data_IF_157284267974
#
_entry.id   IF_157284267974
#
_cell.length_a   1.000
_cell.length_b   1.000
_cell.length_c   1.000
_cell.angle_alpha   90.00
_cell.angle_beta   90.00
_cell.angle_gamma   90.00
#
_symmetry.space_group_name_H-M   'P 1'
#
loop_
_entity.id
_entity.type
_entity.pdbx_description
1 polymer ?
#
# COMPACT_ATOMS: atom_id res chain seq x y z
N UNK A 1 14.64 -15.72 4.40
CA UNK A 1 15.69 -14.75 4.49
C UNK A 1 15.00 -13.69 2.74
N UNK A 2 15.63 -14.12 1.87
CA UNK A 2 14.91 -12.65 0.69
C UNK A 2 13.79 -12.24 0.82
N UNK A 3 12.74 -12.71 0.23
CA UNK A 3 11.49 -12.74 0.73
C UNK A 3 10.98 -11.41 2.13
N UNK A 4 11.75 -11.81 3.35
CA UNK A 4 11.57 -10.49 4.12
C UNK A 4 12.35 -8.99 3.82
N UNK A 5 13.67 -9.50 3.38
CA UNK A 5 14.17 -8.12 2.92
C UNK A 5 13.28 -7.23 1.56
N UNK A 6 12.80 -8.08 1.03
CA UNK A 6 11.88 -7.31 -0.64
C UNK A 6 10.50 -6.80 0.12
N UNK A 7 10.27 -7.07 1.18
CA UNK A 7 8.89 -6.82 2.02
C UNK A 7 9.68 -5.70 2.44
N UNK A 8 10.96 -5.33 3.09
CA UNK A 8 10.71 -4.44 3.62
C UNK A 8 11.65 -3.19 2.99
N UNK A 9 12.28 -3.38 2.04
CA UNK A 9 12.59 -2.59 0.74
C UNK A 9 11.38 -1.95 0.10
N UNK A 10 10.46 -2.45 -0.18
CA UNK A 10 9.26 -2.49 -0.78
C UNK A 10 8.19 -1.48 0.46
N UNK A 11 8.31 -1.95 1.74
CA UNK A 11 7.79 -0.75 2.91
C UNK A 11 8.66 0.32 2.94
N UNK A 12 9.84 -0.10 2.57
CA UNK A 12 10.07 1.67 2.70
C UNK A 12 10.79 2.83 1.32
N UNK A 13 10.10 1.52 0.25
CA UNK A 13 9.66 2.20 -0.68
C UNK A 13 8.37 3.14 -1.15
N UNK A 14 7.42 2.71 -0.30
CA UNK A 14 5.74 3.26 -0.12
C UNK A 14 5.84 3.75 0.77
N UNK A 15 6.51 3.92 1.82
CA UNK A 15 6.97 4.85 3.05
C UNK A 15 7.52 6.20 2.60
N UNK A 16 8.58 6.00 1.50
CA UNK A 16 9.37 7.18 1.15
C UNK A 16 8.10 8.45 0.24
N UNK A 17 7.17 7.39 -0.84
CA UNK A 17 6.48 7.82 -1.28
C UNK A 17 5.59 8.10 -0.40
N UNK A 18 5.15 7.87 0.54
CA UNK A 18 4.21 8.53 1.48
C UNK A 18 4.77 9.88 2.21
N UNK A 19 5.58 9.71 2.86
CA UNK A 19 5.84 10.83 3.25
C UNK A 19 6.25 12.47 2.32
N UNK A 20 6.94 11.94 1.21
CA UNK A 20 5.70 12.90 0.08
C UNK A 20 4.83 13.18 -0.19
N UNK A 21 4.01 12.19 0.15
CA UNK A 21 2.21 12.61 -0.06
C UNK A 21 1.01 12.36 0.80
N UNK A 22 1.30 12.09 2.11
CA UNK A 22 0.65 12.79 3.27
C UNK A 22 -0.31 14.35 2.84
N UNK A 23 -0.95 14.21 2.31
CA UNK A 23 -1.88 15.15 2.24
C UNK A 23 -3.16 14.69 1.94
N UNK A 24 -3.74 14.79 3.96
CA UNK A 24 -4.72 15.24 4.40
C UNK A 24 -5.77 16.15 4.46
N UNK A 25 -6.61 17.00 3.90
CA UNK A 25 -7.19 18.01 4.37
C UNK A 25 -7.02 18.20 5.79
N UNK A 26 -6.72 19.39 6.17
CA UNK A 26 -6.40 19.52 7.90
C UNK A 26 -7.96 19.13 8.46
N UNK A 27 -9.18 19.56 7.81
CA UNK A 27 -10.16 19.01 8.10
C UNK A 27 -10.70 17.72 8.51
N UNK A 28 -9.84 16.72 8.35
CA UNK A 28 -10.01 15.35 8.52
C UNK A 28 -9.18 14.98 9.81
N UNK A 29 -8.52 15.43 10.95
CA UNK A 29 -8.25 15.46 11.81
C UNK A 29 -8.09 13.89 12.58
N UNK A 30 -9.32 13.30 12.44
CA UNK A 30 -9.62 11.80 12.78
C UNK A 30 -8.99 10.78 11.78
N UNK A 31 -8.94 10.88 10.36
CA UNK A 31 -8.32 10.10 9.73
C UNK A 31 -6.84 10.33 9.37
N UNK A 32 -6.45 11.61 9.82
CA UNK A 32 -4.65 12.14 10.12
C UNK A 32 -4.50 10.87 11.00
N UNK A 33 -4.97 10.85 11.98
CA UNK A 33 -4.42 10.13 13.36
C UNK A 33 -4.12 8.60 13.02
N UNK A 34 -5.67 8.45 12.59
CA UNK A 34 -5.73 6.42 11.73
C UNK A 34 -4.67 6.89 11.21
N UNK A 35 -4.07 7.46 10.18
CA UNK A 35 -3.44 7.21 9.17
C UNK A 35 -1.78 7.12 9.47
N UNK A 36 -1.61 8.72 10.44
CA UNK A 36 -0.64 8.32 11.14
C UNK A 36 -0.15 7.38 12.24
N UNK A 37 -1.24 6.69 12.87
CA UNK A 37 -0.81 5.42 13.41
C UNK A 37 -0.58 4.36 12.83
N UNK A 38 -1.41 3.81 11.62
CA UNK A 38 -1.28 3.13 10.60
C UNK A 38 0.47 3.00 10.46
N UNK A 39 0.92 4.11 9.96
CA UNK A 39 2.40 4.47 9.12
C UNK A 39 3.42 4.26 10.68
N UNK A 40 3.24 4.86 11.70
CA UNK A 40 3.75 4.26 12.62
C UNK A 40 4.28 2.66 12.92
N UNK A 41 2.78 1.95 13.10
CA UNK A 41 2.80 0.65 12.83
C UNK A 41 3.56 -0.35 11.84
N UNK A 42 3.47 0.52 10.52
CA UNK A 42 4.16 -0.03 8.86
C UNK A 42 5.55 -0.03 9.10
N UNK A 43 6.31 0.99 9.44
CA UNK A 43 7.67 1.39 10.39
C UNK A 43 8.36 0.32 11.49
N UNK A 44 7.30 0.18 12.15
CA UNK A 44 7.89 -0.35 13.57
C UNK A 44 7.97 -1.98 12.94
N UNK A 45 6.82 -2.60 12.40
CA UNK A 45 6.48 -3.94 12.40
C UNK A 45 7.71 -4.78 11.63
N UNK A 46 8.02 -4.29 10.53
CA UNK A 46 8.60 -4.91 9.30
C UNK A 46 10.36 -5.05 10.42
N UNK A 47 10.58 -4.51 10.67
CA UNK A 47 11.66 -3.83 11.53
C UNK A 47 11.71 -5.21 12.76
N UNK A 48 10.63 -5.43 13.31
CA UNK A 48 10.70 -6.16 14.22
C UNK A 48 10.72 -7.82 13.68
N UNK A 49 10.17 -7.66 12.72
CA UNK A 49 9.71 -9.07 12.09
C UNK A 49 11.55 -9.46 11.11
N UNK A 50 12.12 -8.35 10.88
CA UNK A 50 13.46 -8.94 10.07
C UNK A 50 14.42 -9.46 11.39
N UNK A 51 13.93 -8.91 12.74
CA UNK A 51 14.89 -8.76 13.55
C UNK A 51 14.66 -10.11 13.96
N UNK A 52 13.46 -10.59 14.54
CA UNK A 52 12.45 -11.99 14.64
C UNK A 52 13.33 -13.16 13.33
N UNK A 53 13.19 -12.37 12.47
CA UNK A 53 13.43 -13.43 11.37
C UNK A 53 15.13 -13.88 11.85
N UNK A 54 16.31 -13.11 11.88
CA UNK A 54 17.54 -13.31 11.60
C UNK A 54 17.40 -13.90 13.12
N UNK A 55 16.73 -13.73 14.06
CA UNK A 55 17.45 -14.91 15.17
C UNK A 55 16.17 -16.13 15.11
N UNK A 56 15.33 -16.27 14.39
CA UNK A 56 15.01 -17.73 14.16
C UNK A 56 16.00 -18.26 13.13
N UNK A 57 16.62 -17.84 12.51
CA UNK A 57 17.20 -18.12 11.05
C UNK A 57 18.77 -18.87 11.76
N UNK A 58 19.31 -17.99 12.40
CA UNK A 58 19.83 -18.38 13.22
C UNK A 58 20.12 -19.59 14.20
N UNK A 59 18.72 -19.64 15.13
CA UNK A 59 18.80 -20.80 16.31
C UNK A 59 17.86 -22.06 15.29
N UNK A 60 17.22 -21.47 14.16
CA UNK A 60 16.81 -22.45 12.95
C UNK A 60 18.12 -23.40 12.74
N UNK A 61 19.27 -22.41 12.13
CA UNK A 61 20.60 -23.05 11.61
C UNK A 61 21.05 -23.97 12.89
N UNK A 62 21.58 -23.71 14.07
CA UNK A 62 21.94 -23.58 14.99
C UNK A 62 21.42 -25.33 15.40
N UNK A 63 20.07 -24.89 15.57
CA UNK A 63 18.97 -26.09 15.95
C UNK A 63 19.36 -27.66 15.12
N UNK A 64 19.18 -27.42 13.65
CA UNK A 64 19.99 -28.14 12.96
C UNK A 64 20.91 -28.98 12.84
N UNK A 65 22.03 -28.34 12.98
CA UNK A 65 23.39 -28.84 13.38
C UNK A 65 23.51 -29.40 14.46
N UNK A 66 22.63 -29.04 15.40
CA UNK A 66 23.07 -30.10 16.87
C UNK A 66 21.77 -30.28 17.08
N UNK A 67 20.89 -31.02 15.65
CA UNK A 67 19.63 -31.96 16.21
C UNK A 67 19.45 -32.67 17.29
N UNK A 68 20.81 -33.47 17.14
CA UNK A 68 20.46 -34.84 18.34
C UNK A 68 21.09 -34.01 19.94
N UNK A 69 21.38 -33.24 20.19
CA UNK A 69 21.88 -32.13 20.96
C UNK A 69 20.60 -31.35 22.05
N UNK A 70 19.90 -31.00 20.99
CA UNK A 70 19.47 -29.95 21.35
C UNK A 70 17.78 -29.97 20.51
N UNK A 71 17.11 -30.87 20.25
CA UNK A 71 15.45 -30.49 19.63
C UNK A 71 14.91 -29.36 20.38
N UNK A 72 15.03 -28.65 21.07
CA UNK A 72 14.15 -27.68 21.93
C UNK A 72 14.67 -26.39 21.13
N UNK A 73 15.51 -26.07 20.48
CA UNK A 73 16.14 -25.20 19.69
C UNK A 73 14.56 -25.10 18.60
N UNK A 74 15.00 -26.06 17.56
CA UNK A 74 14.36 -26.67 16.68
C UNK A 74 12.41 -26.33 16.95
N UNK A 75 12.41 -26.46 18.07
CA UNK A 75 11.23 -26.42 18.65
C UNK A 75 10.85 -24.88 18.61
N UNK A 76 11.36 -24.20 19.87
CA UNK A 76 11.78 -22.51 19.93
C UNK A 76 11.67 -21.83 18.57
N UNK A 77 12.52 -22.31 17.40
CA UNK A 77 12.12 -21.81 16.25
C UNK A 77 11.06 -21.69 15.35
N UNK A 78 10.18 -23.23 15.09
CA UNK A 78 9.24 -23.04 15.21
C UNK A 78 8.02 -22.10 15.59
N UNK A 79 7.77 -22.19 16.62
CA UNK A 79 7.10 -21.35 17.36
C UNK A 79 7.25 -20.01 17.20
N UNK A 80 8.84 -19.32 16.65
CA UNK A 80 8.78 -18.28 16.49
C UNK A 80 8.33 -17.54 15.33
N UNK A 81 8.57 -18.52 14.04
CA UNK A 81 8.21 -18.80 12.85
C UNK A 81 6.66 -18.82 12.99
N UNK A 82 5.69 -19.35 14.01
CA UNK A 82 4.29 -18.93 14.08
C UNK A 82 3.79 -17.52 14.51
N UNK A 83 4.87 -17.14 15.08
CA UNK A 83 4.82 -15.88 15.52
C UNK A 83 5.00 -14.42 14.48
N UNK A 84 5.91 -14.91 13.76
CA UNK A 84 6.10 -14.13 12.73
C UNK A 84 4.89 -13.83 11.45
N UNK A 85 4.28 -15.22 11.59
CA UNK A 85 2.98 -15.29 10.39
C UNK A 85 1.64 -14.66 11.23
N UNK A 86 1.62 -14.54 12.59
CA UNK A 86 0.23 -13.78 13.67
C UNK A 86 0.65 -11.62 13.13
N UNK A 87 1.64 -12.06 13.31
CA UNK A 87 2.36 -10.36 13.09
C UNK A 87 2.01 -10.15 11.52
N UNK A 88 2.92 -11.30 10.79
CA UNK A 88 2.35 -10.59 9.11
C UNK A 88 0.77 -10.73 9.00
N UNK A 89 -0.33 -11.81 9.10
CA UNK A 89 -1.25 -11.31 8.96
C UNK A 89 -2.19 -10.27 10.05
N UNK A 90 -1.40 -9.90 11.08
CA UNK A 90 -2.55 -8.68 11.30
C UNK A 90 -2.02 -7.67 10.68
N UNK A 91 -0.82 -7.41 10.39
CA UNK A 91 -0.43 -6.01 9.21
C UNK A 91 -1.38 -6.40 7.99
N UNK A 92 -1.54 -7.36 7.29
CA UNK A 92 -2.62 -7.74 6.33
C UNK A 92 -3.94 -7.38 6.62
N UNK A 93 -4.40 -7.44 7.80
CA UNK A 93 -5.48 -7.17 8.45
C UNK A 93 -5.54 -5.71 8.62
N UNK A 94 -5.02 -5.17 9.36
CA UNK A 94 -4.97 -3.55 9.83
C UNK A 94 -4.72 -2.93 8.17
N UNK A 95 -3.96 -3.20 7.27
CA UNK A 95 -3.99 -2.43 5.82
C UNK A 95 -5.44 -2.37 5.16
N UNK A 96 -6.64 -3.34 5.46
CA UNK A 96 -7.73 -3.83 4.29
C UNK A 96 -8.57 -2.30 4.95
N UNK A 97 -8.60 -2.05 6.20
CA UNK A 97 -9.67 -0.81 6.45
C UNK A 97 -9.04 0.66 5.80
N UNK A 98 -7.69 0.13 6.08
CA UNK A 98 -6.86 1.82 5.79
C UNK A 98 -7.05 1.61 4.01
N UNK A 99 -6.72 0.78 3.30
CA UNK A 99 -7.27 0.80 1.81
C UNK A 99 -8.24 1.12 1.61
N UNK A 100 -9.16 0.56 1.95
CA UNK A 100 -10.80 1.17 1.54
C UNK A 100 -11.21 2.29 1.99
N UNK A 101 -10.31 2.73 3.33
CA UNK A 101 -10.83 4.56 3.60
C UNK A 101 -10.24 4.79 2.43
N UNK A 102 -9.14 5.37 2.59
CA UNK A 102 -7.97 5.54 1.49
C UNK A 102 -8.55 5.53 -0.05
N UNK A 103 -9.09 4.79 -0.20
CA UNK A 103 -9.57 4.76 -1.89
C UNK A 103 -10.45 5.55 -2.16
N UNK A 104 -11.44 5.04 -1.19
CA UNK A 104 -13.05 5.71 -1.24
C UNK A 104 -13.25 7.31 -0.61
N UNK A 105 -12.47 7.59 0.67
CA UNK A 105 -12.79 9.00 1.33
C UNK A 105 -11.87 9.99 0.16
N UNK A 106 -10.50 9.87 -0.20
CA UNK A 106 -9.44 10.63 -0.51
C UNK A 106 -10.29 11.02 -1.92
N UNK A 107 -10.18 9.61 -2.64
CA UNK A 107 -10.91 10.18 -3.94
C UNK A 107 -12.23 10.70 -4.20
N UNK A 108 -12.88 10.47 -3.18
CA UNK A 108 -14.32 11.14 -3.59
C UNK A 108 -14.43 12.52 -3.22
N UNK A 109 -13.74 12.63 -1.82
CA UNK A 109 -12.99 14.00 -1.11
C UNK A 109 -12.38 15.40 -2.38
N UNK A 110 -11.26 14.14 -3.02
CA UNK A 110 -10.48 15.25 -3.61
C UNK A 110 -11.56 15.62 -5.03
N UNK A 111 -11.87 14.60 -5.46
CA UNK A 111 -12.72 14.50 -6.61
C UNK A 111 -14.10 16.20 -6.52
N UNK A 112 -14.94 16.09 -5.08
CA UNK A 112 -15.67 17.39 -4.96
C UNK A 112 -14.73 18.24 -4.27
N UNK A 113 -13.75 18.00 -3.78
CA UNK A 113 -12.66 19.75 -3.76
C UNK A 113 -12.40 20.39 -4.78
N UNK A 114 -12.03 19.62 -5.80
CA UNK A 114 -11.73 20.11 -7.22
C UNK A 114 -12.99 20.72 -7.70
N UNK A 115 -14.25 20.04 -7.75
CA UNK A 115 -15.15 20.13 -8.20
C UNK A 115 -15.56 21.28 -7.98
N UNK A 116 -16.06 21.88 -6.73
CA UNK A 116 -16.34 22.70 -5.79
C UNK A 116 -15.45 23.94 -6.40
N UNK A 117 -14.26 24.11 -6.75
CA UNK A 117 -13.12 25.07 -6.41
C UNK A 117 -13.48 25.33 -8.22
N UNK A 118 -13.53 24.36 -9.18
CA UNK A 118 -14.21 24.47 -10.50
C UNK A 118 -15.32 25.25 -10.81
N UNK A 119 -16.53 25.13 -10.24
CA UNK A 119 -18.04 25.29 -9.75
C UNK A 119 -17.88 26.75 -9.46
N UNK A 120 -16.87 26.84 -8.61
CA UNK A 120 -17.01 28.53 -8.03
C UNK A 120 -16.10 29.33 -8.66
N UNK A 121 -15.83 28.65 -10.05
CA UNK A 121 -15.53 29.70 -11.25
C UNK A 121 -17.03 30.03 -12.14
N UNK A 122 -18.32 30.67 -11.81
CA UNK A 122 -19.44 30.43 -12.82
C UNK A 122 -19.42 31.43 -13.53
N UNK A 123 -18.62 32.84 -13.09
CA UNK A 123 -18.78 34.45 -13.38
C UNK A 123 -17.85 34.08 -14.55
N UNK A 124 -17.00 33.60 -14.97
CA UNK A 124 -16.61 33.17 -16.22
C UNK A 124 -17.18 32.02 -17.41
N UNK A 125 -17.95 31.23 -16.85
CA UNK A 125 -18.50 30.40 -17.73
C UNK A 125 -19.99 31.16 -18.56
N UNK A 126 -20.24 31.82 -17.76
CA UNK A 126 -21.07 32.52 -18.68
C UNK A 126 -20.41 33.84 -19.49
N UNK A 127 -19.32 34.27 -18.98
CA UNK A 127 -18.61 35.43 -20.13
C UNK A 127 -18.02 34.50 -21.54
N UNK A 128 -17.54 33.11 -21.10
CA UNK A 128 -17.47 31.99 -22.34
C UNK A 128 -18.84 32.41 -22.86
N UNK A 129 -19.50 32.00 -22.74
CA UNK A 129 -21.19 31.28 -23.58
C UNK A 129 -21.64 32.38 -24.22
N UNK A 130 -21.20 33.56 -23.25
CA UNK A 130 -21.60 35.34 -24.20
C UNK A 130 -20.75 35.26 -25.17
N UNK A 131 -18.76 35.08 -25.21
CA UNK A 131 -18.01 35.28 -26.08
C UNK A 131 -17.90 34.05 -26.91
N UNK A 132 -18.27 33.17 -26.71
CA UNK A 132 -17.91 32.29 -28.33
C UNK A 132 -19.33 32.05 -29.26
N UNK A 133 -20.55 32.89 -28.97
CA UNK A 133 -20.78 33.44 -30.01
C UNK A 133 -20.94 34.70 -31.02
N UNK A 134 -19.65 35.50 -30.34
CA UNK A 134 -19.36 36.65 -30.83
C UNK A 134 -18.08 37.00 -31.69
N UNK A 135 -17.14 36.18 -30.69
CA UNK A 135 -15.77 35.83 -30.86
C UNK A 135 -14.85 35.36 -32.30
N UNK A 136 -15.85 33.78 -32.44
CA UNK A 136 -15.35 33.48 -33.37
C UNK A 136 -15.44 33.77 -34.88
N UNK A 137 -16.01 34.91 -35.27
CA UNK A 137 -16.02 35.05 -36.27
C UNK A 137 -15.53 37.00 -36.57
N UNK A 138 -14.64 37.62 -35.63
CA UNK A 138 -14.48 38.57 -35.55
C UNK A 138 -12.44 38.35 -35.56
N UNK A 139 -12.31 37.68 -34.71
CA UNK A 139 -10.84 37.76 -34.24
C UNK A 139 -9.57 36.78 -34.76
N UNK A 140 -9.02 36.85 -36.32
CA UNK A 140 -7.87 37.17 -36.64
C UNK A 140 -7.18 38.00 -35.47
N UNK A 141 -6.14 37.84 -34.30
CA UNK A 141 -5.06 38.38 -34.51
C UNK A 141 -5.07 39.47 -33.47
N UNK A 142 -5.82 39.81 -32.28
CA UNK A 142 -5.25 40.29 -31.55
C UNK A 142 -5.80 40.07 -30.03
N UNK A 143 -4.67 39.75 -29.55
CA UNK A 143 -4.20 39.28 -27.93
C UNK A 143 -5.03 40.16 -27.09
N UNK A 144 -6.31 40.18 -26.50
CA UNK A 144 -7.08 40.67 -25.66
C UNK A 144 -7.49 40.72 -24.17
N UNK A 145 -6.90 40.66 -23.32
CA UNK A 145 -6.38 40.05 -21.73
C UNK A 145 -7.37 40.79 -21.61
N UNK A 146 -8.58 40.25 -20.87
CA UNK A 146 -9.34 40.42 -19.61
C UNK A 146 -9.01 40.09 -18.45
N UNK A 147 -8.27 40.72 -18.09
CA UNK A 147 -7.74 40.38 -16.90
C UNK A 147 -8.65 40.73 -15.62
N UNK A 148 -9.42 39.46 -15.52
CA UNK A 148 -9.98 40.07 -13.84
C UNK A 148 -9.14 39.57 -13.07
N UNK A 149 -8.95 40.51 -11.63
CA UNK A 149 -7.42 40.58 -10.72
C UNK A 149 -7.06 38.98 -10.32
N UNK A 150 -6.72 38.28 -11.28
CA UNK A 150 -6.35 36.60 -10.73
C UNK A 150 -4.93 36.76 -9.88
N UNK A 151 -5.24 36.85 -8.59
CA UNK A 151 -4.02 36.80 -8.33
C UNK A 151 -3.78 35.26 -7.87
N UNK A 152 -2.63 34.70 -8.66
CA UNK A 152 -1.85 33.64 -9.05
C UNK A 152 -2.91 32.05 -9.43
N UNK A 153 -3.62 32.45 -10.83
CA UNK A 153 -4.25 32.06 -11.48
C UNK A 153 -6.14 31.75 -10.57
N UNK A 154 -6.13 32.08 -9.60
CA UNK A 154 -7.46 32.05 -8.47
C UNK A 154 -8.20 33.49 -9.25
N UNK A 155 -9.28 33.08 -9.04
CA UNK A 155 -10.18 34.10 -8.65
C UNK A 155 -10.52 34.86 -7.75
N UNK A 156 -10.33 36.37 -7.45
CA UNK A 156 -10.47 36.52 -5.54
C UNK A 156 -12.68 36.42 -5.33
N UNK A 157 -12.54 35.38 -4.42
CA UNK A 157 -14.24 35.03 -3.94
C UNK A 157 -13.62 35.34 -2.29
N UNK A 158 -15.04 35.34 -1.84
CA UNK A 158 -15.53 35.38 -0.24
C UNK A 158 -14.12 34.72 0.49
N UNK A 159 -14.00 35.07 1.53
CA UNK A 159 -13.29 34.42 2.50
C UNK A 159 -13.10 32.47 2.61
N UNK A 160 -14.13 32.30 2.53
CA UNK A 160 -14.39 30.83 2.14
C UNK A 160 -13.71 30.42 1.07
N UNK A 161 -13.26 31.00 -0.05
CA UNK A 161 -12.56 30.02 -1.12
C UNK A 161 -11.48 30.49 -0.94
N UNK A 162 -10.62 31.56 -0.10
CA UNK A 162 -9.28 31.37 0.34
C UNK A 162 -8.65 29.64 1.07
N UNK A 163 -9.76 29.23 1.50
CA UNK A 163 -9.50 27.70 2.35
C UNK A 163 -9.15 26.14 1.46
N UNK A 164 -10.80 26.28 0.30
CA UNK A 164 -10.33 25.36 -0.49
C UNK A 164 -9.52 25.76 -1.53
N UNK A 165 -9.29 27.16 -1.79
CA UNK A 165 -7.98 27.38 -2.72
C UNK A 165 -6.60 26.60 -1.77
N UNK A 166 -6.31 26.78 -0.62
CA UNK A 166 -5.00 26.62 -0.10
C UNK A 166 -4.76 25.26 0.49
N UNK A 167 -5.83 24.64 0.02
CA UNK A 167 -5.81 22.89 0.59
C UNK A 167 -5.51 22.42 -1.00
N UNK A 168 -6.32 22.62 -2.15
CA UNK A 168 -5.77 22.42 -3.30
C UNK A 168 -4.43 22.51 -3.98
N UNK A 169 -4.01 24.22 -3.95
CA UNK A 169 -2.79 24.65 -3.50
C UNK A 169 -1.66 23.42 -3.07
N UNK A 170 -1.88 22.85 -1.80
CA UNK A 170 -1.19 22.14 -0.58
C UNK A 170 -1.25 20.47 -1.54
N UNK A 171 -2.35 20.39 -2.45
CA UNK A 171 -2.26 18.60 -2.73
C UNK A 171 -1.51 18.89 -3.96
N UNK A 172 -1.42 19.80 -4.65
CA UNK A 172 -0.68 19.50 -5.93
C UNK A 172 0.95 19.98 -5.66
N UNK A 173 1.13 20.87 -4.96
CA UNK A 173 2.56 21.37 -4.29
C UNK A 173 2.97 19.95 -3.74
N UNK A 174 2.93 19.14 -2.69
CA UNK A 174 3.06 18.00 -2.30
C UNK A 174 2.92 17.18 -2.94
N UNK A 175 2.25 16.66 -3.78
CA UNK A 175 2.06 15.73 -4.77
C UNK A 175 3.00 15.72 -6.12
N UNK A 176 3.30 16.72 -6.41
CA UNK A 176 3.93 17.39 -7.46
C UNK A 176 2.92 16.64 -8.80
N UNK A 177 1.76 17.11 -8.71
CA UNK A 177 0.80 16.88 -9.50
C UNK A 177 -0.09 18.43 -9.91
N UNK A 178 -1.04 18.20 -11.08
CA UNK A 178 -1.70 19.09 -11.53
C UNK A 178 -3.15 18.73 -11.67
N UNK A 179 -4.12 19.15 -11.12
CA UNK A 179 -5.54 18.53 -11.52
C UNK A 179 -6.20 17.13 -11.23
N UNK A 180 -7.11 17.05 -10.86
CA UNK A 180 -7.60 16.08 -10.81
C UNK A 180 -7.53 14.82 -11.93
N UNK A 181 -7.60 15.21 -13.07
CA UNK A 181 -7.65 14.56 -13.85
C UNK A 181 -6.35 15.04 -15.04
N UNK A 182 -5.38 15.88 -14.14
CA UNK A 182 -3.98 16.52 -15.07
C UNK A 182 -4.32 17.92 -15.39
N UNK A 183 -3.43 18.14 -15.79
CA UNK A 183 -3.35 19.75 -16.00
C UNK A 183 -4.36 20.42 -17.22
N UNK A 184 -4.80 19.70 -17.86
CA UNK A 184 -5.33 19.82 -18.56
C UNK A 184 -7.43 19.96 -18.16
N UNK A 185 -7.53 19.15 -16.74
CA UNK A 185 -8.39 19.91 -15.51
C UNK A 185 -8.88 21.49 -15.20
N UNK A 186 -7.62 21.86 -15.82
CA UNK A 186 -7.60 23.59 -15.85
C UNK A 186 -8.01 24.21 -17.07
N UNK A 187 -8.99 24.31 -16.96
CA UNK A 187 -9.74 24.84 -18.53
C UNK A 187 -9.45 26.34 -18.78
N UNK A 188 -8.58 27.23 -18.05
CA UNK A 188 -8.69 28.35 -17.69
C UNK A 188 -6.92 28.86 -17.68
N UNK A 189 -7.11 28.87 -16.31
CA UNK A 189 -5.68 29.39 -16.12
C UNK A 189 -4.92 28.36 -15.23
N UNK A 190 -3.82 27.73 -14.83
CA UNK A 190 -3.01 26.76 -14.34
C UNK A 190 -2.49 27.69 -13.16
N UNK A 191 -2.87 27.13 -11.84
CA UNK A 191 -2.68 27.68 -10.51
C UNK A 191 -1.02 27.01 -10.65
N UNK A 192 -0.82 28.62 -9.60
CA UNK A 192 1.29 28.11 -9.44
C UNK A 192 1.77 27.08 -9.11
N UNK A 193 0.36 26.54 -8.01
CA UNK A 193 0.94 24.85 -6.95
C UNK A 193 0.84 23.76 -8.02
N UNK A 194 0.67 24.22 -9.55
CA UNK A 194 1.02 22.81 -10.67
C UNK A 194 2.23 23.05 -11.20
N UNK A 195 3.00 23.91 -10.52
CA UNK A 195 4.49 24.21 -11.20
C UNK A 195 5.57 23.79 -10.42
N UNK A 196 6.57 23.34 -10.32
CA UNK A 196 7.97 23.36 -9.88
C UNK A 196 8.40 24.91 -9.22
N UNK A 197 8.65 24.63 -8.09
CA UNK A 197 9.32 25.78 -6.96
C UNK A 197 10.24 26.71 -8.49
N UNK A 198 11.23 26.13 -8.51
CA UNK A 198 12.35 26.98 -9.28
C UNK A 198 12.24 27.28 -10.44
N UNK A 199 10.88 27.41 -10.68
CA UNK A 199 10.12 27.95 -12.42
C UNK A 199 9.67 29.68 -12.05
N UNK A 200 10.63 30.45 -12.51
CA UNK A 200 10.91 32.16 -12.34
C UNK A 200 9.72 32.69 -12.83
N UNK A 201 8.99 32.24 -13.57
CA UNK A 201 8.09 32.59 -14.19
C UNK A 201 6.43 33.04 -13.01
N UNK A 202 5.86 34.11 -13.07
CA UNK A 202 4.88 34.66 -12.69
C UNK A 202 3.59 33.82 -13.15
N UNK A 203 3.66 33.04 -13.86
CA UNK A 203 2.52 32.51 -14.65
C UNK A 203 2.91 31.15 -15.48
N UNK A 204 1.89 29.75 -14.47
CA UNK A 204 2.42 28.76 -14.95
C UNK A 204 1.58 28.01 -16.32
N UNK A 205 2.46 28.02 -16.91
CA UNK A 205 2.05 27.37 -18.45
C UNK A 205 1.73 26.40 -18.78
N UNK A 206 1.01 25.63 -19.64
CA UNK A 206 0.63 23.96 -19.97
C UNK A 206 1.98 23.18 -20.36
N UNK A 207 3.10 23.80 -20.74
CA UNK A 207 4.55 23.02 -21.14
C UNK A 207 4.84 23.07 -19.68
N UNK A 208 5.00 23.50 -18.85
CA UNK A 208 5.82 23.56 -17.15
C UNK A 208 4.69 23.12 -16.51
N UNK A 209 3.39 23.02 -16.17
CA UNK A 209 2.94 22.29 -15.44
C UNK A 209 2.86 20.62 -15.40
N UNK A 210 3.34 20.31 -13.87
CA UNK A 210 3.15 19.17 -13.82
C UNK A 210 1.85 18.15 -14.78
N UNK A 211 2.55 17.02 -15.46
CA UNK A 211 1.80 16.03 -16.41
C UNK A 211 1.16 15.49 -15.80
N UNK A 212 1.49 14.96 -14.75
CA UNK A 212 0.18 13.99 -13.80
C UNK A 212 -0.86 14.42 -13.28
N UNK A 213 -1.78 13.54 -13.09
CA UNK A 213 -2.90 13.83 -11.84
C UNK A 213 -2.59 13.92 -10.83
N UNK A 214 -3.22 14.05 -9.88
CA UNK A 214 -3.44 13.70 -8.69
C UNK A 214 -3.58 12.92 -8.32
N UNK A 215 -4.77 12.40 -9.11
CA UNK A 215 -5.58 11.10 -8.92
C UNK A 215 -4.76 9.61 -9.13
N UNK A 216 -3.50 10.06 -10.50
CA UNK A 216 -2.43 8.93 -10.89
C UNK A 216 -1.34 8.63 -9.53
N UNK A 217 -1.06 10.12 -9.23
CA UNK A 217 -0.26 10.32 -8.20
C UNK A 217 -1.38 9.07 -6.60
N UNK A 218 -1.86 9.15 -6.49
CA UNK A 218 -2.63 8.67 -5.65
C UNK A 218 -2.55 7.18 -5.50
N UNK A 219 -3.38 7.26 -6.73
CA UNK A 219 -3.32 5.25 -6.91
C UNK A 219 -2.03 4.60 -7.30
N UNK A 220 -1.20 5.26 -7.69
CA UNK A 220 0.64 4.59 -7.39
C UNK A 220 0.69 4.25 -6.17
N UNK A 221 0.13 5.13 -4.68
CA UNK A 221 0.12 5.23 -3.25
C UNK A 221 -0.58 3.96 -3.15
N UNK A 222 -2.16 3.70 -3.89
CA UNK A 222 -2.95 3.04 -3.13
C UNK A 222 -2.55 1.21 -3.62
N UNK A 223 -1.65 1.79 -5.22
CA UNK A 223 -1.43 0.22 -5.49
C UNK A 223 0.11 -0.25 -4.77
N UNK A 224 0.64 0.51 -4.26
CA UNK A 224 1.71 0.32 -3.33
C UNK A 224 1.32 -0.27 -1.90
N UNK A 225 0.31 0.21 -1.44
CA UNK A 225 -0.07 -0.14 -0.16
C UNK A 225 -0.92 -2.14 -0.47
N UNK A 226 -1.41 -2.33 -1.99
CA UNK A 226 -2.21 -3.15 -2.07
C UNK A 226 -1.09 -3.98 -2.52
N UNK A 227 -0.15 -3.93 -3.39
CA UNK A 227 1.36 -4.40 -3.27
C UNK A 227 1.80 -5.05 -1.45
N UNK A 228 2.20 -4.17 -0.97
CA UNK A 228 2.37 -4.75 0.59
C UNK A 228 1.65 -5.24 1.18
N UNK A 229 -0.08 -5.33 0.92
CA UNK A 229 -1.12 -6.51 1.92
C UNK A 229 0.03 -7.96 1.11
N UNK A 230 -0.02 -7.79 -0.08
CA UNK A 230 -0.16 -9.18 -0.96
C UNK A 230 1.09 -9.65 -0.36
N UNK A 231 2.11 -9.26 -0.45
CA UNK A 231 3.54 -9.75 0.41
C UNK A 231 3.65 -10.23 1.54
N UNK A 232 2.99 -9.41 3.07
CA UNK A 232 2.50 -9.74 3.89
C UNK A 232 1.97 -11.09 4.08
N UNK A 233 0.50 -11.34 3.26
CA UNK A 233 0.15 -12.56 2.97
C UNK A 233 0.98 -13.96 2.64
N UNK A 234 2.37 -13.84 1.32
CA UNK A 234 3.08 -14.74 0.73
C UNK A 234 3.81 -15.14 2.20
N UNK A 235 4.46 -14.22 2.85
CA UNK A 235 5.41 -14.07 4.14
C UNK A 235 4.85 -14.90 4.91
N UNK A 236 3.89 -14.35 5.51
CA UNK A 236 2.92 -15.41 6.46
C UNK A 236 2.40 -17.00 6.15
N UNK A 237 2.13 -17.10 4.67
CA UNK A 237 1.91 -18.59 4.54
C UNK A 237 3.51 -19.35 4.49
N UNK A 238 4.66 -18.41 3.88
CA UNK A 238 6.21 -18.92 3.87
C UNK A 238 6.53 -19.59 5.55
N UNK A 239 6.05 -18.72 6.28
CA UNK A 239 6.12 -18.67 7.49
C UNK A 239 5.83 -19.81 8.66
N UNK A 240 4.37 -20.47 8.70
CA UNK A 240 3.63 -21.22 8.39
C UNK A 240 3.91 -22.50 8.42
N UNK A 241 4.86 -22.72 6.41
CA UNK A 241 4.79 -23.81 6.42
C UNK A 241 6.21 -23.87 7.04
N UNK A 242 7.08 -23.07 7.74
CA UNK A 242 8.33 -23.07 7.87
C UNK A 242 8.17 -24.17 9.42
N UNK A 243 7.05 -23.34 9.97
CA UNK A 243 6.88 -23.04 11.46
C UNK A 243 6.12 -25.12 11.58
N UNK A 244 5.25 -25.41 10.08
CA UNK A 244 4.96 -26.87 10.23
C UNK A 244 6.11 -27.87 10.22
N UNK A 245 6.56 -27.83 8.79
CA UNK A 245 8.00 -28.39 9.25
C UNK A 245 8.93 -28.55 10.59
N UNK A 246 9.74 -27.44 11.01
CA UNK A 246 10.51 -27.27 11.95
C UNK A 246 9.19 -28.51 12.98
N UNK A 247 8.19 -28.19 13.73
CA UNK A 247 7.52 -28.93 14.56
C UNK A 247 7.72 -30.17 14.14
N UNK A 248 7.47 -30.59 12.56
CA UNK A 248 7.55 -31.62 12.29
C UNK A 248 8.39 -32.66 12.68
N UNK A 249 10.00 -31.98 12.30
CA UNK A 249 11.21 -32.79 12.71
C UNK A 249 11.34 -32.51 14.09
N UNK A 250 10.63 -31.91 14.90
CA UNK A 250 10.84 -32.23 16.28
C UNK A 250 10.09 -33.42 16.39
N UNK A 251 8.78 -33.68 16.06
CA UNK A 251 8.15 -35.09 17.07
C UNK A 251 8.51 -36.09 15.69
N UNK A 252 9.13 -36.03 14.68
CA UNK A 252 10.06 -37.04 13.62
C UNK A 252 11.09 -37.62 14.64
N UNK A 253 11.85 -36.51 15.98
CA UNK A 253 13.33 -36.94 16.73
C UNK A 253 12.57 -37.55 17.83
N UNK A 254 11.43 -36.85 18.74
CA UNK A 254 11.09 -37.53 19.49
C UNK A 254 10.29 -39.22 19.44
N UNK A 255 9.73 -39.55 17.95
CA UNK A 255 9.47 -40.94 17.85
C UNK A 255 10.52 -41.88 17.46
N UNK A 256 11.81 -41.53 17.11
CA UNK A 256 13.22 -42.13 16.38
C UNK A 256 14.53 -41.47 17.61
N UNK A 257 14.35 -42.34 18.70
CA UNK A 257 15.54 -41.19 19.35
C UNK A 257 17.14 -41.66 19.20
N UNK A 258 16.65 -42.70 18.46
CA UNK A 258 18.63 -43.69 18.24
C UNK A 258 18.80 -43.54 16.63
N UNK A 259 17.67 -42.19 16.07
CA UNK A 259 18.07 -42.11 14.49
C UNK A 259 18.28 -43.41 13.49
N UNK A 260 17.30 -44.50 14.17
CA UNK A 260 17.16 -46.00 13.07
C UNK A 260 16.09 -45.28 12.30
N UNK A 261 16.09 -44.59 11.35
CA UNK A 261 15.58 -43.91 10.33
C UNK A 261 15.08 -44.86 9.47
N UNK A 262 15.65 -46.31 9.16
CA UNK A 262 15.34 -47.66 7.99
C UNK A 262 15.11 -48.53 8.64
N UNK A 263 14.11 -49.09 9.11
CA UNK A 263 14.20 -50.43 9.59
C UNK A 263 12.69 -51.08 9.65
N UNK A 264 11.63 -49.93 9.26
CA UNK A 264 10.31 -50.25 10.11
C UNK A 264 9.36 -50.89 8.62
N UNK A 265 9.77 -50.23 7.39
CA UNK A 265 9.07 -50.27 6.29
C UNK A 265 9.10 -52.23 5.35
N UNK A 266 10.43 -52.64 6.06
CA UNK A 266 10.32 -53.77 5.62
C UNK A 266 9.46 -55.42 5.90
N UNK A 267 8.51 -54.76 6.97
CA UNK A 267 7.49 -55.90 7.28
C UNK A 267 6.89 -56.51 6.22
N UNK A 268 7.14 -57.35 5.07
CA UNK A 268 6.36 -58.08 4.27
C UNK A 268 5.06 -58.44 4.57
N UNK A 269 4.21 -57.86 3.72
CA UNK A 269 2.54 -58.51 2.98
C UNK A 269 3.26 -60.07 3.00
N UNK A 270 3.29 -60.49 4.31
CA UNK A 270 2.39 -61.89 4.20
C UNK A 270 1.07 -61.70 3.99
N UNK A 271 0.49 -61.88 2.87
CA UNK A 271 -0.53 -63.05 2.31
C UNK A 271 -1.02 -63.84 3.13
N UNK A 272 -1.59 -63.55 4.51
CA UNK A 272 -2.61 -64.53 4.89
C UNK A 272 -3.24 -64.72 3.69
N UNK A 273 -3.42 -66.24 3.52
CA UNK A 273 -4.34 -67.20 2.17
C UNK A 273 -5.25 -67.35 3.76
N UNK A 274 -6.51 -66.70 3.91
CA UNK A 274 -7.68 -67.05 4.55
C UNK A 274 -8.22 -68.30 3.76
N UNK A 275 -7.25 -69.63 3.89
CA UNK A 275 -7.96 -70.76 3.72
C UNK A 275 -9.60 -70.97 4.42
N UNK A 276 -10.59 -70.64 3.77
CA UNK A 276 -11.86 -70.78 4.61
C UNK A 276 -12.30 -72.35 4.74
N UNK A 277 -12.51 -72.55 5.88
CA UNK A 277 -12.89 -74.16 6.51
C UNK A 277 -14.14 -74.71 6.70
N UNK A 278 -14.69 -74.54 5.81
CA UNK A 278 -16.81 -74.77 6.30
C UNK A 278 -16.65 -76.28 6.89
N UNK A 279 -15.93 -77.16 7.66
CA UNK A 279 -16.83 -77.84 8.40
C UNK A 279 -16.47 -78.03 9.68
N UNK A 280 -17.37 -78.06 10.46
CA UNK A 280 -18.20 -78.97 11.40
C UNK A 280 -19.54 -78.23 11.98
N UNK A 281 -20.37 -79.54 11.62
CA UNK A 281 -21.95 -79.50 11.81
C UNK A 281 -21.70 -80.35 13.19
N UNK A 282 -22.60 -80.62 13.91
CA UNK A 282 -23.39 -80.54 14.82
C UNK A 282 -22.50 -82.11 15.88
N UNK A 283 -22.70 -81.01 17.31
CA UNK A 283 -23.56 -82.16 18.21
C UNK A 283 -24.56 -81.32 19.56
#
# INVERSE_FOLDING_TARGET
MVGVFATTLAAMDCMGKFGASVVLPAHLENLHDSINITMDSLQVVPVVCIFMTIVSCATGFAGAVCFDSRPLLVFVTGMNFFFIMLLELTGAWILIPVINSLEKIVIQEMQQLFEQVNAMNPEYKSLLSSSENELFETLGETTYSYQLPLANGWVRFANGSEFLKAEVDYIQTKLECCGFTGRQFWKIRIPESCCPEEYPGNNCTLDVAYSRSCTFKFNGFSSCLSTLQVEFLIVAVLSFVTGCVAMRLVRYKQKYPDGNYASDDSSSSSEEDNVFDPQETFK
#
